data_IF_600817664756
#
_entry.id   IF_600817664756
#
_cell.length_a   1.000
_cell.length_b   1.000
_cell.length_c   1.000
_cell.angle_alpha   90.00
_cell.angle_beta   90.00
_cell.angle_gamma   90.00
#
_symmetry.space_group_name_H-M   'P 1'
#
loop_
_entity.id
_entity.type
_entity.pdbx_description
1 polymer ?
#
# COMPACT_ATOMS: atom_id res chain seq x y z
N UNK A 1 -11.24 76.81 29.60
CA UNK A 1 -10.64 77.53 28.61
C UNK A 1 -11.42 76.82 27.46
N UNK A 2 -12.51 76.66 26.84
CA UNK A 2 -12.70 77.25 25.61
C UNK A 2 -13.61 76.84 24.65
N UNK A 3 -14.02 76.02 24.21
CA UNK A 3 -14.98 75.92 22.39
C UNK A 3 -14.70 75.82 21.40
N UNK A 4 -14.80 74.70 20.88
CA UNK A 4 -15.57 74.26 19.54
C UNK A 4 -14.89 75.03 18.13
N UNK A 5 -15.19 74.58 17.71
CA UNK A 5 -15.82 74.58 15.81
C UNK A 5 -14.96 73.07 15.01
N UNK A 6 -15.06 72.81 14.21
CA UNK A 6 -16.16 72.86 13.24
C UNK A 6 -16.30 72.11 11.58
N UNK A 7 -16.89 71.16 11.24
CA UNK A 7 -16.73 70.89 9.86
C UNK A 7 -16.07 70.34 8.92
N UNK A 8 -15.84 69.23 7.98
CA UNK A 8 -16.19 68.83 6.80
C UNK A 8 -16.68 66.97 6.37
N UNK A 9 -17.29 67.06 5.59
CA UNK A 9 -17.44 65.74 5.08
C UNK A 9 -17.03 65.42 3.41
N UNK A 10 -16.46 64.63 2.76
CA UNK A 10 -17.66 63.77 1.76
C UNK A 10 -17.28 62.19 1.95
N UNK A 11 -18.73 61.28 1.71
CA UNK A 11 -18.70 60.95 0.34
C UNK A 11 -17.93 60.02 -0.19
N UNK A 12 -18.65 58.41 -0.73
CA UNK A 12 -18.32 57.74 -1.72
C UNK A 12 -17.11 56.81 -1.93
N UNK A 13 -17.21 55.65 -0.95
CA UNK A 13 -16.87 54.28 -1.21
C UNK A 13 -17.14 53.36 -1.00
N UNK A 14 -18.23 52.60 -1.69
CA UNK A 14 -18.95 51.34 -1.78
C UNK A 14 -19.23 51.14 -3.16
N UNK A 15 -18.00 50.69 -4.15
CA UNK A 15 -18.11 50.24 -5.32
C UNK A 15 -17.06 49.93 -6.00
N UNK A 16 -16.60 49.04 -5.01
CA UNK A 16 -15.03 48.34 -5.26
C UNK A 16 -14.70 46.86 -4.66
N UNK A 17 -15.53 46.02 -4.42
CA UNK A 17 -15.17 44.80 -3.46
C UNK A 17 -15.94 43.66 -4.33
N UNK A 18 -16.64 43.75 -5.24
CA UNK A 18 -17.40 42.57 -6.27
C UNK A 18 -17.17 42.51 -7.70
N UNK A 19 -16.09 43.61 -8.20
CA UNK A 19 -15.26 42.72 -9.55
C UNK A 19 -14.03 41.99 -8.97
N UNK A 20 -13.41 41.70 -8.06
CA UNK A 20 -12.44 41.21 -7.92
C UNK A 20 -12.39 39.27 -7.62
N UNK A 21 -13.62 39.22 -6.82
CA UNK A 21 -14.07 37.50 -6.61
C UNK A 21 -14.62 36.99 -8.00
N UNK A 22 -14.99 38.01 -8.92
CA UNK A 22 -15.62 36.74 -10.08
C UNK A 22 -14.63 36.64 -10.81
N UNK A 23 -13.07 37.39 -11.04
CA UNK A 23 -12.10 37.32 -11.83
C UNK A 23 -11.05 35.70 -11.41
N UNK A 24 -10.92 35.87 -10.26
CA UNK A 24 -10.54 34.64 -9.04
C UNK A 24 -11.13 33.40 -9.39
N UNK A 25 -12.41 33.19 -9.44
CA UNK A 25 -12.75 32.01 -9.74
C UNK A 25 -12.93 31.23 -11.23
N UNK A 26 -12.82 32.01 -11.97
CA UNK A 26 -12.71 31.83 -13.67
C UNK A 26 -11.49 30.92 -13.69
N UNK A 27 -10.27 31.43 -12.94
CA UNK A 27 -8.74 31.42 -13.28
C UNK A 27 -8.42 30.02 -12.64
N UNK A 28 -9.39 30.19 -11.69
CA UNK A 28 -8.72 28.49 -10.86
C UNK A 28 -9.74 27.48 -11.15
N UNK A 29 -10.39 27.59 -12.06
CA UNK A 29 -11.72 26.97 -12.94
C UNK A 29 -11.02 26.15 -14.17
N UNK A 30 -10.18 26.90 -14.38
CA UNK A 30 -8.94 26.63 -15.64
C UNK A 30 -7.85 25.81 -15.14
N UNK A 31 -7.53 26.00 -14.40
CA UNK A 31 -6.32 25.07 -14.16
C UNK A 31 -6.23 23.83 -13.27
N UNK A 32 -7.77 23.86 -12.68
CA UNK A 32 -7.69 22.52 -12.38
C UNK A 32 -8.55 21.52 -13.96
N UNK A 33 -8.83 22.62 -14.50
CA UNK A 33 -8.74 21.22 -15.49
C UNK A 33 -7.66 20.83 -16.52
N UNK A 34 -6.49 21.54 -16.37
CA UNK A 34 -5.27 20.97 -17.11
C UNK A 34 -4.52 19.76 -16.18
N UNK A 35 -4.91 19.37 -14.73
CA UNK A 35 -4.53 18.02 -13.95
C UNK A 35 -5.62 17.25 -13.63
N UNK A 36 -6.35 16.88 -14.23
CA UNK A 36 -7.18 15.96 -14.41
C UNK A 36 -6.67 14.65 -15.00
N UNK A 37 -5.60 13.75 -13.85
CA UNK A 37 -5.75 12.60 -14.88
C UNK A 37 -6.72 12.00 -15.72
N UNK A 38 -6.64 11.53 -17.16
CA UNK A 38 -7.70 11.03 -17.66
C UNK A 38 -8.57 9.89 -16.95
N UNK A 39 -9.40 10.72 -16.39
CA UNK A 39 -10.62 9.63 -15.35
C UNK A 39 -11.27 8.57 -16.67
N UNK A 40 -10.72 7.49 -16.74
CA UNK A 40 -11.86 6.37 -17.44
C UNK A 40 -13.27 6.85 -18.02
N UNK A 41 -13.77 6.74 -19.49
CA UNK A 41 -15.05 7.46 -19.52
C UNK A 41 -15.97 6.43 -18.43
N UNK A 42 -16.70 7.28 -17.67
CA UNK A 42 -17.58 6.51 -17.08
C UNK A 42 -19.16 6.84 -18.10
N UNK A 43 -19.79 5.91 -18.23
CA UNK A 43 -21.15 5.78 -18.80
C UNK A 43 -21.91 5.90 -18.00
N UNK A 44 -22.75 7.41 -18.04
CA UNK A 44 -24.23 7.48 -17.73
C UNK A 44 -25.18 6.76 -18.15
N UNK A 45 -25.74 5.62 -17.54
CA UNK A 45 -27.18 4.90 -18.55
C UNK A 45 -28.14 5.19 -17.08
N UNK A 46 -28.78 5.61 -17.74
CA UNK A 46 -30.52 5.76 -17.39
C UNK A 46 -29.94 6.59 -15.82
N UNK A 47 -29.69 7.50 -15.48
CA UNK A 47 -29.05 8.40 -13.99
C UNK A 47 -28.37 7.51 -13.41
N UNK A 48 -26.95 6.48 -13.48
CA UNK A 48 -26.55 6.07 -13.12
C UNK A 48 -25.27 6.12 -13.61
N UNK A 49 -24.15 6.42 -12.77
CA UNK A 49 -22.76 6.56 -13.12
C UNK A 49 -22.71 4.80 -13.07
N UNK A 50 -22.00 4.58 -14.30
CA UNK A 50 -21.31 2.98 -14.63
C UNK A 50 -19.93 3.25 -15.07
N UNK A 51 -19.32 2.47 -14.24
CA UNK A 51 -17.86 2.27 -14.94
C UNK A 51 -17.38 1.31 -15.62
N UNK A 52 -17.10 1.70 -16.91
CA UNK A 52 -17.00 0.73 -17.63
C UNK A 52 -16.20 -0.69 -17.61
N UNK A 53 -15.51 -0.37 -16.85
CA UNK A 53 -15.57 -1.84 -15.87
C UNK A 53 -16.40 -2.61 -14.99
N UNK A 54 -17.76 -1.90 -14.85
CA UNK A 54 -19.11 -2.54 -14.19
C UNK A 54 -19.55 -2.95 -15.54
N UNK A 55 -19.49 -2.83 -17.03
CA UNK A 55 -20.13 -2.95 -18.06
C UNK A 55 -19.36 -4.43 -18.68
N UNK A 56 -17.68 -4.67 -18.46
CA UNK A 56 -16.58 -5.32 -18.88
C UNK A 56 -16.95 -6.89 -17.66
N UNK A 57 -16.94 -6.59 -16.64
CA UNK A 57 -16.98 -7.74 -15.72
C UNK A 57 -18.11 -8.40 -15.57
N UNK A 58 -19.15 -7.87 -15.42
CA UNK A 58 -20.49 -8.71 -16.31
C UNK A 58 -21.15 -9.56 -17.86
N UNK A 59 -19.83 -9.61 -18.20
CA UNK A 59 -20.10 -10.79 -20.10
C UNK A 59 -19.04 -12.03 -19.22
N UNK A 60 -19.68 -13.20 -19.49
CA UNK A 60 -18.60 -14.37 -19.96
C UNK A 60 -17.71 -14.64 -20.39
N UNK A 61 -17.78 -14.09 -21.79
CA UNK A 61 -16.96 -13.67 -22.56
C UNK A 61 -15.76 -12.23 -22.16
N UNK A 62 -14.51 -13.10 -21.64
CA UNK A 62 -13.42 -11.91 -20.76
C UNK A 62 -13.15 -11.36 -22.21
N UNK A 63 -13.81 -10.62 -22.85
CA UNK A 63 -13.40 -9.70 -24.09
C UNK A 63 -11.90 -8.40 -24.07
N UNK A 64 -11.64 -8.57 -22.88
CA UNK A 64 -10.72 -7.36 -22.12
C UNK A 64 -9.10 -8.00 -22.14
N UNK A 65 -9.71 -9.35 -21.81
CA UNK A 65 -8.02 -10.83 -22.22
C UNK A 65 -8.18 -11.21 -23.20
N UNK A 66 -8.87 -11.02 -24.26
CA UNK A 66 -8.76 -11.80 -25.69
C UNK A 66 -8.36 -10.02 -26.24
N UNK A 67 -8.60 -8.96 -25.98
CA UNK A 67 -7.36 -7.60 -26.65
C UNK A 67 -6.44 -7.58 -26.14
N UNK A 68 -6.21 -8.13 -24.80
CA UNK A 68 -5.03 -8.04 -24.11
C UNK A 68 -4.02 -9.17 -25.11
N UNK A 69 -4.22 -10.37 -25.72
CA UNK A 69 -3.84 -11.26 -25.94
C UNK A 69 -3.44 -10.92 -27.48
N UNK A 70 -4.70 -10.52 -27.42
CA UNK A 70 -4.49 -10.23 -29.49
C UNK A 70 -3.20 -8.90 -29.73
N UNK A 71 -3.51 -7.84 -28.41
CA UNK A 71 -2.34 -6.55 -28.80
C UNK A 71 -1.37 -7.15 -28.94
N UNK A 72 -0.52 -7.97 -27.73
CA UNK A 72 0.27 -8.58 -27.60
C UNK A 72 0.92 -9.39 -28.25
N UNK A 73 0.03 -10.26 -29.11
CA UNK A 73 0.39 -11.41 -30.12
C UNK A 73 0.59 -10.65 -31.25
N UNK A 74 0.04 -9.60 -31.48
CA UNK A 74 0.12 -8.45 -33.52
C UNK A 74 1.61 -8.03 -32.46
N UNK A 75 1.96 -7.59 -31.88
CA UNK A 75 3.55 -6.96 -30.95
C UNK A 75 4.77 -7.95 -30.94
N UNK A 76 4.47 -9.03 -30.63
CA UNK A 76 5.48 -10.03 -30.60
C UNK A 76 5.67 -10.57 -32.18
N UNK A 77 4.77 -11.22 -32.68
CA UNK A 77 4.37 -11.80 -33.82
C UNK A 77 3.89 -13.46 -33.53
N UNK A 78 3.19 -13.46 -32.52
CA UNK A 78 2.79 -15.18 -32.57
C UNK A 78 1.45 -15.08 -32.71
N UNK A 79 0.99 -16.46 -32.78
CA UNK A 79 -0.57 -16.77 -32.54
C UNK A 79 -1.89 -16.15 -31.25
N UNK A 80 -2.82 -15.43 -31.48
CA UNK A 80 -3.57 -15.07 -30.35
C UNK A 80 -3.94 -15.98 -30.01
N UNK A 81 -4.52 -17.21 -30.20
CA UNK A 81 -5.14 -18.06 -29.61
C UNK A 81 -4.33 -19.47 -28.83
N UNK A 82 -3.29 -19.52 -29.49
CA UNK A 82 -2.48 -20.11 -29.21
C UNK A 82 -1.78 -19.22 -27.26
N UNK A 83 -1.30 -17.89 -27.47
CA UNK A 83 -1.23 -16.77 -26.53
C UNK A 83 -2.14 -17.32 -25.73
N UNK A 84 -3.81 -17.06 -25.91
CA UNK A 84 -4.97 -16.96 -24.98
C UNK A 84 -4.61 -18.28 -24.04
N UNK A 85 -4.38 -19.57 -24.47
CA UNK A 85 -4.02 -20.80 -24.16
C UNK A 85 -2.84 -20.84 -23.17
N UNK A 86 -1.84 -20.75 -23.62
CA UNK A 86 -0.67 -19.97 -22.48
C UNK A 86 -1.01 -19.14 -21.25
N UNK A 87 -1.57 -18.47 -21.69
CA UNK A 87 -2.07 -17.38 -20.35
C UNK A 87 -3.04 -18.04 -19.53
N UNK A 88 -4.10 -19.27 -20.14
CA UNK A 88 -4.57 -19.89 -18.77
C UNK A 88 -4.14 -21.01 -18.03
N UNK A 89 -2.70 -21.18 -19.04
CA UNK A 89 -2.20 -22.17 -18.28
C UNK A 89 -1.03 -21.45 -17.45
N UNK A 90 -0.58 -20.25 -17.75
CA UNK A 90 0.30 -19.48 -16.46
C UNK A 90 -0.85 -19.59 -15.18
N UNK A 91 -2.50 -19.24 -15.44
CA UNK A 91 -2.85 -19.05 -14.55
C UNK A 91 -3.17 -20.51 -13.91
N UNK A 92 -3.22 -20.85 -13.75
CA UNK A 92 -3.35 -23.07 -13.53
C UNK A 92 -2.54 -23.10 -12.95
N UNK A 93 -1.04 -23.01 -13.64
CA UNK A 93 0.19 -23.00 -12.75
C UNK A 93 0.95 -21.47 -11.72
N UNK A 94 0.46 -20.13 -11.51
CA UNK A 94 0.08 -19.32 -10.58
C UNK A 94 -0.98 -19.05 -10.49
N UNK A 95 -2.14 -19.77 -9.25
CA UNK A 95 -3.13 -19.27 -9.79
C UNK A 95 -3.67 -18.01 -8.91
N UNK A 96 -2.57 -17.50 -8.07
CA UNK A 96 -2.65 -16.13 -7.76
C UNK A 96 -2.26 -14.63 -8.29
N UNK A 97 -1.76 -15.05 -9.75
CA UNK A 97 -1.38 -14.13 -10.51
C UNK A 97 -2.54 -13.81 -11.17
N UNK A 98 -3.42 -15.45 -11.65
CA UNK A 98 -5.14 -14.81 -12.17
C UNK A 98 -5.75 -14.38 -11.61
N UNK A 99 -5.78 -14.76 -10.18
CA UNK A 99 -6.93 -13.91 -8.99
C UNK A 99 -6.38 -12.33 -9.12
N UNK A 100 -5.24 -12.06 -9.07
CA UNK A 100 -4.66 -10.63 -8.85
C UNK A 100 -4.97 -9.59 -10.14
N UNK A 101 -4.89 -10.68 -11.55
CA UNK A 101 -5.50 -9.94 -13.10
C UNK A 101 -6.97 -9.76 -12.86
N UNK A 102 -7.68 -10.77 -11.83
CA UNK A 102 -9.10 -10.64 -12.05
C UNK A 102 -9.29 -9.24 -11.16
N UNK A 103 -8.88 -8.98 -10.24
CA UNK A 103 -8.71 -7.64 -9.41
C UNK A 103 -8.41 -6.90 -9.63
N UNK A 104 -7.71 -6.84 -11.06
CA UNK A 104 -7.28 -5.45 -11.84
C UNK A 104 -6.06 -5.01 -11.21
N UNK A 105 -5.20 -5.93 -10.01
CA UNK A 105 -4.38 -5.55 -9.14
C UNK A 105 -3.09 -5.45 -10.44
N UNK A 106 -2.63 -6.41 -11.31
CA UNK A 106 -2.13 -7.00 -12.30
C UNK A 106 -2.50 -6.90 -13.95
N UNK A 107 -2.07 -5.96 -14.79
CA UNK A 107 -2.57 -5.95 -16.16
C UNK A 107 -2.82 -7.00 -16.96
N UNK A 108 -3.74 -7.07 -17.57
CA UNK A 108 -4.12 -8.28 -18.64
C UNK A 108 -2.33 -8.66 -19.41
N UNK A 109 -2.07 -7.38 -20.06
CA UNK A 109 -0.72 -7.42 -20.89
C UNK A 109 0.16 -7.63 -20.69
N UNK A 110 0.43 -7.46 -18.59
CA UNK A 110 1.65 -8.28 -18.33
C UNK A 110 1.47 -9.80 -18.29
N UNK A 111 0.14 -10.09 -17.58
CA UNK A 111 0.01 -11.34 -17.78
C UNK A 111 0.30 -12.24 -19.44
N UNK A 112 0.05 -11.67 -20.52
CA UNK A 112 0.08 -11.91 -22.03
C UNK A 112 1.36 -12.10 -21.97
N UNK A 113 1.99 -10.50 -22.19
CA UNK A 113 4.15 -10.88 -22.13
C UNK A 113 4.57 -11.94 -21.43
N UNK A 114 4.25 -12.42 -20.24
CA UNK A 114 4.43 -13.30 -19.50
C UNK A 114 4.14 -14.92 -19.88
N UNK A 115 3.25 -14.79 -20.50
CA UNK A 115 2.79 -16.07 -20.99
C UNK A 115 3.76 -16.70 -22.47
N UNK A 116 3.54 -15.28 -23.51
CA UNK A 116 4.89 -15.38 -24.42
C UNK A 116 5.83 -16.48 -24.54
N UNK A 117 6.51 -16.58 -23.56
CA UNK A 117 7.87 -17.20 -22.76
C UNK A 117 7.79 -17.92 -21.52
N UNK A 118 6.47 -18.74 -21.94
CA UNK A 118 5.85 -19.56 -20.82
C UNK A 118 6.62 -20.36 -20.08
N UNK A 119 7.26 -20.92 -20.98
CA UNK A 119 8.83 -21.96 -20.28
C UNK A 119 9.76 -21.06 -19.40
N UNK A 120 10.34 -19.96 -19.77
CA UNK A 120 11.44 -19.27 -18.91
C UNK A 120 10.32 -18.29 -18.10
N UNK A 121 9.27 -18.36 -17.93
CA UNK A 121 8.44 -17.65 -16.74
C UNK A 121 8.73 -18.91 -15.49
N UNK A 122 7.82 -20.05 -16.35
CA UNK A 122 8.31 -21.03 -15.01
C UNK A 122 9.51 -21.31 -14.88
N UNK A 123 10.64 -21.47 -15.45
CA UNK A 123 12.06 -21.14 -14.97
C UNK A 123 12.66 -20.11 -14.02
N UNK A 124 11.93 -18.98 -14.32
CA UNK A 124 12.29 -18.24 -13.44
C UNK A 124 11.46 -18.03 -11.98
N UNK A 125 9.84 -19.00 -11.79
CA UNK A 125 9.47 -19.27 -10.73
C UNK A 125 10.16 -20.59 -10.19
N UNK A 126 10.86 -21.19 -10.80
CA UNK A 126 11.04 -22.45 -10.41
C UNK A 126 12.61 -22.04 -9.39
N UNK A 127 13.48 -21.04 -10.11
CA UNK A 127 14.99 -20.63 -9.90
C UNK A 127 14.19 -19.55 -8.44
N UNK A 128 12.84 -18.57 -8.44
CA UNK A 128 12.11 -17.79 -7.00
C UNK A 128 12.64 -18.85 -6.16
N UNK A 129 11.53 -20.04 -6.44
CA UNK A 129 11.67 -20.96 -5.10
C UNK A 129 12.35 -21.70 -4.43
N UNK A 130 13.44 -21.86 -5.63
CA UNK A 130 14.85 -22.42 -4.56
C UNK A 130 15.75 -21.26 -4.38
N UNK A 131 15.39 -19.67 -4.21
CA UNK A 131 16.03 -19.36 -3.34
C UNK A 131 16.00 -19.30 -1.88
N UNK A 132 14.47 -19.64 -1.87
CA UNK A 132 13.89 -19.83 -0.57
C UNK A 132 15.11 -20.78 0.03
N UNK A 133 15.06 -21.33 1.93
CA UNK A 133 15.87 -22.19 2.38
C UNK A 133 14.61 -22.60 2.92
N UNK A 134 13.42 -21.69 3.46
CA UNK A 134 11.82 -21.96 4.01
C UNK A 134 11.07 -22.83 3.07
N UNK A 135 10.45 -23.87 3.31
CA UNK A 135 9.55 -25.13 2.79
C UNK A 135 8.47 -24.12 2.40
N UNK A 136 7.91 -23.04 3.75
CA UNK A 136 6.68 -22.97 3.60
C UNK A 136 6.44 -21.40 3.51
N UNK A 137 7.44 -20.70 2.23
CA UNK A 137 7.36 -19.66 1.48
C UNK A 137 6.51 -20.29 -0.29
N UNK A 138 5.57 -19.50 -0.23
CA UNK A 138 4.87 -19.99 -1.47
C UNK A 138 5.48 -19.34 -2.53
N UNK A 139 6.50 -19.60 -2.92
CA UNK A 139 7.22 -18.80 -4.50
C UNK A 139 5.47 -18.73 -5.31
N UNK A 140 5.02 -19.51 -5.87
CA UNK A 140 3.71 -18.72 -6.67
C UNK A 140 3.29 -17.13 -6.19
N UNK A 141 2.61 -17.28 -4.70
CA UNK A 141 2.50 -16.15 -4.73
C UNK A 141 3.25 -14.79 -4.26
N UNK A 142 4.84 -15.29 -3.73
CA UNK A 142 5.35 -14.19 -4.13
C UNK A 142 5.63 -13.31 -5.53
N UNK A 143 5.64 -14.34 -6.52
CA UNK A 143 5.77 -13.89 -8.16
C UNK A 143 4.56 -13.03 -8.27
N UNK A 144 2.90 -13.93 -7.75
CA UNK A 144 2.36 -13.46 -7.90
C UNK A 144 2.12 -11.67 -7.55
N UNK A 145 2.42 -11.84 -6.22
CA UNK A 145 2.79 -10.85 -5.76
C UNK A 145 3.70 -9.44 -6.09
N UNK A 146 4.33 -10.05 -6.82
CA UNK A 146 5.66 -9.24 -7.61
C UNK A 146 6.03 -10.02 -8.79
N UNK A 147 5.31 -9.76 -10.31
CA UNK A 147 5.31 -10.34 -10.87
C UNK A 147 6.64 -10.17 -11.98
N UNK A 148 7.32 -8.82 -11.69
CA UNK A 148 8.64 -8.84 -12.28
C UNK A 148 9.66 -9.70 -12.27
N UNK A 149 9.60 -10.47 -11.13
CA UNK A 149 10.20 -11.98 -10.70
C UNK A 149 10.20 -12.94 -12.16
N UNK A 150 9.13 -12.60 -12.21
CA UNK A 150 9.01 -13.81 -13.74
C UNK A 150 9.57 -13.48 -14.85
N UNK A 151 10.28 -11.82 -15.17
CA UNK A 151 10.70 -11.50 -16.19
C UNK A 151 12.19 -12.02 -15.90
N UNK A 152 12.69 -12.10 -14.66
CA UNK A 152 14.13 -12.24 -14.60
C UNK A 152 14.43 -13.52 -15.51
N UNK A 153 15.89 -13.35 -15.59
CA UNK A 153 16.94 -13.59 -16.31
C UNK A 153 17.89 -14.63 -15.48
N UNK A 154 18.85 -14.87 -15.74
CA UNK A 154 19.61 -16.30 -15.54
C UNK A 154 20.88 -15.04 -14.31
N UNK A 155 21.23 -14.29 -14.86
CA UNK A 155 22.20 -13.40 -13.97
C UNK A 155 21.34 -12.44 -13.01
N UNK A 156 20.26 -12.15 -13.43
CA UNK A 156 19.70 -11.96 -12.49
C UNK A 156 19.09 -12.32 -11.33
N UNK A 157 18.86 -13.53 -11.65
CA UNK A 157 18.43 -14.40 -10.69
C UNK A 157 19.53 -14.80 -9.69
N UNK A 158 20.70 -14.82 -10.20
CA UNK A 158 21.77 -15.30 -9.08
C UNK A 158 22.06 -13.93 -8.55
N UNK A 159 21.62 -12.81 -8.94
CA UNK A 159 22.14 -11.78 -8.08
C UNK A 159 20.78 -11.64 -6.86
N UNK A 160 19.55 -11.86 -7.22
CA UNK A 160 18.25 -12.14 -6.26
C UNK A 160 18.61 -13.61 -4.98
N UNK A 161 19.34 -14.52 -5.71
CA UNK A 161 19.75 -15.56 -4.94
C UNK A 161 20.88 -14.79 -3.76
N UNK A 162 21.60 -14.68 -4.37
CA UNK A 162 23.02 -13.70 -3.75
C UNK A 162 22.40 -12.57 -1.95
N UNK A 163 21.57 -11.71 -2.62
CA UNK A 163 20.34 -10.96 -2.03
C UNK A 163 20.04 -11.56 -0.99
N UNK A 164 19.07 -12.95 -1.54
CA UNK A 164 18.36 -13.24 -0.12
C UNK A 164 19.65 -14.43 1.06
N UNK A 165 20.53 -14.51 0.19
CA UNK A 165 21.33 -15.69 1.60
C UNK A 165 22.38 -14.30 2.22
N UNK A 166 22.78 -13.24 1.46
CA UNK A 166 23.01 -12.10 2.42
C UNK A 166 22.24 -11.21 3.50
N UNK A 167 20.78 -11.66 3.37
CA UNK A 167 19.80 -11.00 3.67
C UNK A 167 19.46 -11.66 5.12
N UNK A 168 19.84 -13.35 4.59
CA UNK A 168 19.18 -13.99 6.14
C UNK A 168 20.65 -14.04 6.98
N UNK A 169 21.56 -13.87 6.23
CA UNK A 169 22.97 -13.63 7.19
C UNK A 169 23.21 -12.64 8.20
N UNK A 170 22.61 -11.09 7.52
CA UNK A 170 22.46 -10.05 8.33
C UNK A 170 21.63 -9.71 8.99
N UNK A 171 20.34 -10.52 8.96
CA UNK A 171 19.14 -10.56 9.77
C UNK A 171 19.38 -11.48 11.13
N UNK A 172 19.84 -12.62 10.51
CA UNK A 172 19.88 -13.88 11.54
C UNK A 172 18.32 -14.07 12.75
N UNK A 173 18.85 -13.92 13.88
CA UNK A 173 18.11 -14.18 14.92
C UNK A 173 16.40 -12.71 14.91
N UNK A 174 17.00 -11.70 14.29
CA UNK A 174 16.15 -10.71 14.63
C UNK A 174 15.18 -10.69 13.86
N UNK A 175 15.05 -11.15 12.81
CA UNK A 175 13.39 -11.56 11.79
C UNK A 175 13.99 -12.61 10.54
N UNK A 176 12.71 -13.49 10.52
CA UNK A 176 12.83 -14.90 9.35
C UNK A 176 12.79 -13.78 8.04
N UNK A 177 14.10 -13.45 7.23
CA UNK A 177 14.07 -13.39 5.83
C UNK A 177 13.17 -13.45 4.97
N UNK A 178 13.11 -14.98 5.02
CA UNK A 178 12.32 -15.65 3.88
C UNK A 178 10.90 -15.60 4.09
N UNK A 179 10.05 -14.73 5.30
CA UNK A 179 9.13 -14.83 5.53
C UNK A 179 8.90 -13.09 5.66
N UNK A 180 10.04 -12.31 5.16
CA UNK A 180 9.88 -10.78 5.12
C UNK A 180 9.77 -10.85 3.80
N UNK A 181 10.73 -11.61 2.93
CA UNK A 181 10.64 -11.70 0.87
C UNK A 181 9.15 -12.19 1.00
N UNK A 182 8.61 -13.04 1.65
CA UNK A 182 7.10 -13.86 1.19
C UNK A 182 6.41 -12.50 1.53
N UNK A 183 6.53 -11.67 2.61
CA UNK A 183 5.94 -10.12 3.06
C UNK A 183 5.65 -9.50 1.99
N UNK A 184 7.10 -9.21 1.87
CA UNK A 184 7.44 -8.20 1.03
C UNK A 184 8.62 -8.56 -0.27
N UNK A 185 7.68 -9.02 -1.40
CA UNK A 185 8.16 -9.57 -2.45
C UNK A 185 9.58 -8.86 -3.51
N UNK A 186 9.06 -7.43 -3.35
CA UNK A 186 9.57 -5.80 -4.07
C UNK A 186 11.33 -6.19 -3.59
N UNK A 187 11.30 -6.42 -2.25
CA UNK A 187 12.88 -6.54 -1.49
C UNK A 187 13.79 -7.39 -2.35
N UNK A 188 13.12 -8.51 -2.60
CA UNK A 188 13.98 -9.32 -3.68
C UNK A 188 14.59 -8.40 -5.13
N UNK A 189 13.86 -7.34 -5.14
CA UNK A 189 14.49 -6.48 -6.72
C UNK A 189 14.95 -4.97 -6.10
N UNK A 190 15.01 -4.47 -4.90
CA UNK A 190 15.54 -3.18 -4.52
C UNK A 190 16.99 -3.34 -4.60
N UNK A 191 17.21 -2.10 -5.62
CA UNK A 191 18.50 -1.59 -4.85
C UNK A 191 19.25 -1.96 -3.52
N UNK A 192 21.04 -1.94 -3.72
CA UNK A 192 21.45 -2.64 -2.08
C UNK A 192 21.09 -1.41 -1.05
N UNK A 193 21.39 0.05 -1.53
CA UNK A 193 21.06 0.43 -0.93
C UNK A 193 19.67 0.66 0.06
N UNK A 194 18.72 0.52 -0.75
CA UNK A 194 17.23 0.74 -0.36
C UNK A 194 17.17 -0.57 0.49
N UNK A 195 17.67 -1.94 0.07
CA UNK A 195 17.69 -3.00 1.17
C UNK A 195 18.41 -2.66 2.41
N UNK A 196 19.61 -1.84 2.48
CA UNK A 196 20.50 -1.86 3.60
C UNK A 196 19.48 -0.87 4.60
N UNK A 197 18.57 -0.09 4.27
CA UNK A 197 17.72 1.21 4.93
C UNK A 197 16.07 0.23 5.39
N UNK A 198 15.88 -0.49 4.44
CA UNK A 198 15.22 -1.66 5.06
C UNK A 198 15.27 -2.64 6.14
N UNK A 199 16.74 -3.07 5.89
CA UNK A 199 17.27 -4.24 7.16
C UNK A 199 17.65 -3.36 8.39
N UNK A 200 18.25 -1.96 8.45
CA UNK A 200 18.38 -1.13 9.42
C UNK A 200 16.75 -1.01 10.33
N UNK A 201 15.60 -0.69 9.64
CA UNK A 201 14.69 -0.24 10.17
C UNK A 201 13.88 -2.01 10.75
N UNK A 202 14.08 -2.64 9.69
CA UNK A 202 13.82 -4.08 10.02
C UNK A 202 14.48 -4.48 11.65
N UNK A 203 15.99 -4.39 11.87
CA UNK A 203 16.73 -4.62 13.09
C UNK A 203 16.45 -3.70 13.92
N UNK A 204 15.86 -2.32 14.29
CA UNK A 204 15.55 -1.06 14.62
C UNK A 204 14.20 -1.89 15.88
N UNK A 205 12.94 -2.26 14.86
CA UNK A 205 11.68 -2.64 14.96
C UNK A 205 11.74 -4.06 15.66
N UNK A 206 12.91 -4.61 15.56
CA UNK A 206 13.34 -5.97 16.69
C UNK A 206 13.91 -5.02 18.03
N UNK A 207 14.87 -4.45 17.63
CA UNK A 207 15.28 -3.53 19.14
C UNK A 207 14.15 -2.74 20.02
N UNK A 208 13.63 -2.01 18.98
CA UNK A 208 12.27 -1.50 20.20
C UNK A 208 11.09 -2.20 20.55
N UNK A 209 10.80 -3.77 19.70
CA UNK A 209 9.56 -4.70 20.62
C UNK A 209 10.31 -5.90 20.17
N UNK A 210 11.03 -6.68 21.11
CA UNK A 210 11.74 -7.81 21.41
C UNK A 210 11.11 -8.78 21.01
N UNK A 211 9.67 -8.49 21.49
CA UNK A 211 8.89 -9.71 21.87
C UNK A 211 7.78 -10.15 20.58
N UNK A 212 7.81 -9.20 19.32
CA UNK A 212 6.97 -8.88 18.17
C UNK A 212 7.46 -9.90 17.39
N UNK A 213 6.20 -10.42 16.54
CA UNK A 213 7.09 -11.04 15.77
C UNK A 213 7.06 -10.09 14.29
N UNK A 214 8.13 -9.68 14.09
CA UNK A 214 8.13 -8.91 12.95
C UNK A 214 7.15 -9.09 11.71
N UNK A 215 7.92 -10.38 11.07
CA UNK A 215 6.81 -10.88 10.02
C UNK A 215 5.66 -10.61 10.04
N UNK A 216 4.70 -10.73 10.42
CA UNK A 216 3.45 -10.80 11.48
C UNK A 216 3.25 -9.24 10.94
N UNK A 217 3.81 -8.00 11.73
CA UNK A 217 3.77 -6.96 11.69
C UNK A 217 3.99 -6.28 10.49
N UNK A 218 4.69 -6.54 9.66
CA UNK A 218 4.88 -6.26 8.55
C UNK A 218 3.96 -6.64 7.80
N UNK A 219 3.51 -8.19 7.60
CA UNK A 219 2.57 -8.38 6.89
C UNK A 219 0.96 -7.33 6.66
N UNK A 220 0.71 -7.05 8.12
CA UNK A 220 -0.55 -5.97 8.41
C UNK A 220 0.04 -4.56 7.80
N UNK A 221 1.16 -4.56 7.92
CA UNK A 221 1.66 -2.65 7.45
C UNK A 221 3.59 -2.55 7.19
N UNK A 222 3.20 -3.00 5.40
CA UNK A 222 4.86 -2.92 4.94
C UNK A 222 5.91 -2.01 5.14
N UNK A 223 5.10 -0.64 5.20
CA UNK A 223 5.72 1.06 5.37
C UNK A 223 6.56 1.05 6.06
N UNK A 224 6.01 0.10 7.42
CA UNK A 224 7.27 0.32 8.58
C UNK A 224 8.65 0.18 8.30
N UNK A 225 8.70 -0.90 7.49
CA UNK A 225 10.21 -1.10 6.77
C UNK A 225 10.63 -0.28 5.27
N UNK A 226 9.61 0.25 4.70
CA UNK A 226 9.47 0.98 3.45
C UNK A 226 9.80 2.79 3.90
N UNK A 227 9.21 2.87 4.64
CA UNK A 227 9.12 4.33 5.23
C UNK A 227 9.52 5.28 6.34
N UNK A 228 10.73 5.84 6.28
CA UNK A 228 11.67 6.01 7.34
C UNK A 228 10.37 7.04 9.02
N UNK A 229 9.49 7.96 7.69
CA UNK A 229 8.20 8.46 8.65
C UNK A 229 7.35 7.45 8.99
N UNK A 230 6.93 6.18 8.63
CA UNK A 230 6.20 5.59 9.18
C UNK A 230 6.98 4.33 10.25
N UNK A 231 8.08 4.18 10.40
CA UNK A 231 9.07 4.25 11.04
C UNK A 231 9.19 5.00 12.65
N UNK A 232 9.11 6.16 12.40
CA UNK A 232 9.71 7.00 13.51
C UNK A 232 8.23 7.43 13.81
N UNK A 233 6.82 7.28 13.62
CA UNK A 233 5.86 7.16 14.45
C UNK A 233 5.42 6.08 14.91
N UNK A 234 6.00 4.22 14.70
CA UNK A 234 5.87 3.31 15.04
C UNK A 234 6.30 3.50 16.89
N UNK A 235 7.81 4.23 16.36
CA UNK A 235 8.87 4.24 17.67
C UNK A 235 7.69 5.20 19.17
N UNK A 236 7.52 6.37 18.42
CA UNK A 236 6.74 7.45 19.36
C UNK A 236 5.50 6.28 19.92
N UNK A 237 4.36 6.20 19.04
CA UNK A 237 3.48 5.19 19.94
C UNK A 237 3.83 3.89 20.65
N UNK A 238 5.29 3.41 19.88
CA UNK A 238 5.81 2.27 21.40
C UNK A 238 5.75 2.76 22.37
N UNK A 239 6.72 4.01 22.49
CA UNK A 239 7.07 4.37 23.81
C UNK A 239 5.88 5.21 24.58
N UNK A 240 4.85 5.77 23.75
CA UNK A 240 3.75 6.17 24.51
C UNK A 240 2.91 5.24 25.14
N UNK A 241 2.25 3.91 24.37
CA UNK A 241 2.05 2.96 25.04
C UNK A 241 3.34 2.17 26.22
N UNK A 242 4.36 1.76 25.63
CA UNK A 242 4.90 1.37 27.11
C UNK A 242 4.48 2.55 28.39
N UNK A 243 4.44 3.44 28.20
CA UNK A 243 4.56 4.44 29.32
C UNK A 243 3.24 4.76 29.68
N UNK A 244 1.76 4.27 29.27
CA UNK A 244 0.91 4.66 29.44
C UNK A 244 0.61 2.79 30.25
N UNK A 245 0.46 1.61 29.78
CA UNK A 245 0.48 0.49 29.68
C UNK A 245 1.22 -0.24 31.31
N UNK A 246 0.41 -1.02 31.64
CA UNK A 246 0.80 -1.69 33.57
C UNK A 246 2.23 -2.50 32.51
N UNK A 247 2.76 -2.52 33.74
CA UNK A 247 4.20 -3.89 33.32
C UNK A 247 3.72 -4.81 33.15
N UNK A 248 2.74 -5.69 33.36
CA UNK A 248 1.93 -6.97 32.99
C UNK A 248 1.92 -7.30 31.65
N UNK A 249 1.33 -6.37 30.86
CA UNK A 249 0.88 -5.81 29.10
C UNK A 249 1.85 -6.18 28.27
N UNK A 250 1.78 -7.67 27.72
CA UNK A 250 2.31 -8.10 26.75
C UNK A 250 2.63 -6.80 25.18
N UNK A 251 2.81 -5.80 25.30
CA UNK A 251 2.69 -5.11 24.29
C UNK A 251 3.28 -5.10 23.28
N UNK A 252 4.13 -5.82 22.70
CA UNK A 252 4.91 -6.04 21.64
C UNK A 252 4.14 -7.42 21.13
N UNK A 253 3.71 -8.19 21.43
CA UNK A 253 2.67 -9.12 21.16
C UNK A 253 1.14 -8.82 20.68
N UNK A 254 0.64 -7.52 21.28
CA UNK A 254 -0.45 -6.80 21.15
C UNK A 254 -0.14 -5.81 20.05
N UNK A 255 1.23 -5.61 19.79
CA UNK A 255 1.14 -4.75 18.65
C UNK A 255 2.03 -5.74 16.98
N UNK A 256 2.07 -6.59 17.38
CA UNK A 256 2.15 -7.60 16.14
C UNK A 256 1.08 -8.11 15.71
N UNK A 257 0.04 -8.21 16.63
CA UNK A 257 -1.50 -8.74 16.17
C UNK A 257 -2.23 -7.30 15.68
N UNK A 258 -1.87 -6.19 16.56
CA UNK A 258 -2.69 -4.93 15.79
C UNK A 258 -1.88 -4.16 15.69
N UNK A 259 -1.22 -4.22 14.07
CA UNK A 259 -0.09 -3.06 13.66
C UNK A 259 -1.04 -1.20 13.86
N UNK A 260 -2.19 -1.63 13.04
CA UNK A 260 -2.61 -0.36 13.42
C UNK A 260 -2.26 0.87 14.70
N UNK A 261 -2.08 0.29 15.67
CA UNK A 261 -1.73 1.29 16.96
C UNK A 261 -0.52 1.73 16.97
N UNK A 262 0.56 1.49 15.53
CA UNK A 262 1.68 2.42 15.69
C UNK A 262 1.35 3.10 14.68
N UNK A 263 0.24 3.81 14.19
CA UNK A 263 0.11 4.63 13.72
C UNK A 263 -1.03 6.03 13.84
N UNK A 264 -1.35 5.61 15.32
CA UNK A 264 -2.32 6.27 15.83
C UNK A 264 -1.28 7.16 17.12
N UNK A 265 -1.93 8.87 17.29
CA UNK A 265 -1.91 9.36 18.45
C UNK A 265 -2.31 8.15 19.96
N UNK A 266 -1.30 8.04 20.24
CA UNK A 266 -1.93 6.87 21.38
C UNK A 266 -2.66 7.30 23.08
N UNK A 267 -2.06 9.11 22.62
CA UNK A 267 -2.48 9.67 23.90
C UNK A 267 -3.73 10.35 23.74
N UNK A 268 -3.96 10.39 22.31
CA UNK A 268 -5.51 10.87 22.12
C UNK A 268 -6.10 10.00 22.15
N UNK A 269 -5.87 8.66 21.91
CA UNK A 269 -6.91 7.28 21.71
C UNK A 269 -7.34 7.19 23.15
N UNK A 270 -6.11 7.14 23.84
CA UNK A 270 -6.48 7.27 25.44
C UNK A 270 -7.32 7.80 26.15
N UNK A 271 -7.46 8.85 25.52
CA UNK A 271 -8.73 10.48 26.16
C UNK A 271 -9.95 9.96 25.32
N UNK A 272 -10.38 9.72 24.37
CA UNK A 272 -10.89 9.05 23.69
C UNK A 272 -11.88 7.76 24.48
N UNK A 273 -11.47 7.41 24.76
CA UNK A 273 -11.17 5.86 25.13
C UNK A 273 -11.68 5.57 26.55
N UNK A 274 -11.13 6.88 27.47
CA UNK A 274 -12.17 7.34 28.95
C UNK A 274 -12.90 7.88 28.74
N UNK A 275 -13.35 9.00 27.73
CA UNK A 275 -14.52 10.05 27.53
C UNK A 275 -15.65 9.00 26.75
N UNK A 276 -15.32 8.00 26.02
CA UNK A 276 -16.34 6.57 25.44
C UNK A 276 -17.20 6.28 26.71
N UNK A 277 -15.88 5.31 26.90
CA UNK A 277 -16.19 4.07 27.73
C UNK A 277 -16.43 4.39 29.77
N UNK A 278 -16.01 5.66 30.00
CA UNK A 278 -15.24 5.64 31.37
C UNK A 278 -14.49 4.18 31.94
N UNK A 279 -13.82 4.85 32.96
CA UNK A 279 -12.93 4.09 33.54
C UNK A 279 -11.36 4.23 33.25
N UNK A 280 -11.01 3.46 33.18
CA UNK A 280 -9.30 3.09 32.79
C UNK A 280 -8.97 2.28 31.27
N UNK A 281 -8.88 3.36 30.42
CA UNK A 281 -8.90 3.38 28.49
C UNK A 281 -7.79 2.27 28.94
N UNK A 282 -6.98 2.33 29.62
CA UNK A 282 -5.50 1.16 29.13
C UNK A 282 -6.05 -0.17 29.42
N UNK A 283 -7.18 -0.73 30.45
CA UNK A 283 -7.72 -1.88 30.73
C UNK A 283 -8.57 -1.89 29.03
N UNK A 284 -9.55 -1.41 28.64
CA UNK A 284 -10.55 -1.37 27.46
C UNK A 284 -9.29 -1.57 26.54
N UNK A 285 -8.38 -0.95 25.94
CA UNK A 285 -7.65 -0.94 25.14
C UNK A 285 -6.76 -2.32 25.08
N UNK A 286 -6.33 -3.02 26.29
CA UNK A 286 -5.90 -4.19 26.54
C UNK A 286 -6.77 -5.76 26.22
N UNK A 287 -7.61 -5.36 26.02
CA UNK A 287 -9.17 -6.23 26.62
C UNK A 287 -9.82 -6.61 25.04
N UNK A 288 -9.35 -4.94 23.95
CA UNK A 288 -10.05 -5.14 23.42
C UNK A 288 -8.92 -4.42 21.81
N UNK A 289 -7.93 -4.24 21.75
CA UNK A 289 -7.22 -3.68 20.74
C UNK A 289 -7.66 -3.18 19.54
N UNK A 290 -8.25 -4.27 18.89
CA UNK A 290 -9.18 -3.46 17.62
C UNK A 290 -9.82 -2.61 17.83
N UNK A 291 -10.57 -2.35 18.78
CA UNK A 291 -11.41 -0.88 19.20
C UNK A 291 -10.54 0.40 18.55
N UNK A 292 -9.72 0.51 18.59
CA UNK A 292 -9.01 1.25 18.06
C UNK A 292 -9.19 1.74 16.38
N UNK A 293 -9.37 1.04 15.56
CA UNK A 293 -9.62 1.01 14.18
C UNK A 293 -10.90 1.32 13.83
N UNK A 294 -11.96 0.88 15.00
CA UNK A 294 -13.53 1.45 14.70
C UNK A 294 -13.13 3.09 15.27
N UNK A 295 -12.47 3.97 16.21
CA UNK A 295 -12.33 5.09 15.90
C UNK A 295 -11.68 5.79 14.73
N UNK A 296 -11.03 5.48 13.88
CA UNK A 296 -10.35 5.50 12.66
C UNK A 296 -11.13 5.51 11.49
N UNK A 297 -12.57 4.59 11.96
CA UNK A 297 -13.98 4.99 10.92
C UNK A 297 -14.60 5.47 11.06
N UNK A 298 -14.99 5.93 12.32
CA UNK A 298 -16.38 6.78 12.96
C UNK A 298 -15.63 7.91 13.33
N UNK A 299 -14.83 8.28 13.46
CA UNK A 299 -14.37 9.91 13.50
C UNK A 299 -13.74 9.79 12.17
N UNK A 300 -14.43 10.87 10.88
CA UNK A 300 -14.33 11.22 9.97
C UNK A 300 -13.33 12.50 9.32
N UNK A 301 -12.81 12.86 10.89
CA UNK A 301 -11.81 13.90 10.86
C UNK A 301 -10.32 12.79 11.72
N UNK A 302 -9.76 12.24 10.51
CA UNK A 302 -8.20 12.38 11.09
C UNK A 302 -7.64 12.80 9.44
N UNK A 303 -7.25 13.94 9.47
CA UNK A 303 -6.11 14.23 8.69
C UNK A 303 -5.04 13.26 9.43
N UNK A 304 -4.33 12.76 7.56
CA UNK A 304 -3.18 12.15 7.54
C UNK A 304 -2.17 13.42 7.90
N UNK A 305 -1.60 13.60 8.97
CA UNK A 305 -0.63 14.15 9.26
C UNK A 305 0.17 14.45 8.55
N UNK A 306 0.14 15.19 7.59
CA UNK A 306 1.09 15.90 6.24
C UNK A 306 2.23 15.89 6.52
#
# INVERSE_FOLDING_TARGET
MSRATARAAPRDARFATRASRRARGARRAAEDDARATPTRPALNLLGRTVKVKHILEGRADDALGRLAADVVADARGVDADALARDVDRLFALCPGLGERVARGEVKRALAAELAVDLRETMAAMLAIKNTFASADVDAGDVCAREPRLLRLREEALEGVRERAASTRERLGDACDADGLFATIPSCLLASQEELDGILERVTGLRALMPDADIVKLLRGRPALCLEDRAYSRAAIAVSALRKAMPKDCRIDLMLSDFPSLLFMDIEMLLEDLRQTFGGDPCWTLRRNPGIATQFEKNNGTFNPLR
#
